data_IF_878125883495
#
_entry.id   IF_878125883495
#
_cell.length_a   1.000
_cell.length_b   1.000
_cell.length_c   1.000
_cell.angle_alpha   90.00
_cell.angle_beta   90.00
_cell.angle_gamma   90.00
#
_symmetry.space_group_name_H-M   'P 1'
#
loop_
_entity.id
_entity.type
_entity.pdbx_description
1 polymer ?
#
# COMPACT_ATOMS: atom_id res chain seq x y z
N UNK A 1 -23.73 10.91 -23.62
CA UNK A 1 -23.45 10.02 -22.64
C UNK A 1 -23.29 10.79 -21.02
N UNK A 2 -24.14 10.44 -20.16
CA UNK A 2 -23.90 11.24 -18.98
C UNK A 2 -22.90 10.58 -18.87
N UNK A 3 -22.24 11.89 -18.13
CA UNK A 3 -21.17 11.43 -17.13
C UNK A 3 -21.35 10.52 -15.54
N UNK A 4 -20.34 9.57 -15.56
CA UNK A 4 -20.89 8.85 -14.31
C UNK A 4 -21.08 9.37 -12.96
N UNK A 5 -22.28 8.72 -12.26
CA UNK A 5 -22.46 9.48 -10.98
C UNK A 5 -21.58 8.77 -10.06
N UNK A 6 -20.58 8.95 -9.96
CA UNK A 6 -19.46 8.99 -8.78
C UNK A 6 -18.76 9.97 -8.32
N UNK A 7 -19.97 10.91 -7.55
CA UNK A 7 -19.38 11.33 -6.07
C UNK A 7 -20.64 12.06 -5.72
N UNK A 8 -21.74 11.30 -4.93
CA UNK A 8 -22.34 12.20 -4.35
C UNK A 8 -22.01 13.06 -3.28
N UNK A 9 -21.30 13.87 -4.10
CA UNK A 9 -21.24 15.16 -3.02
C UNK A 9 -22.26 15.59 -2.79
N UNK A 10 -23.38 15.32 -3.44
CA UNK A 10 -24.72 15.75 -3.54
C UNK A 10 -25.27 14.99 -1.94
N UNK A 11 -24.98 14.04 -1.38
CA UNK A 11 -25.42 13.58 -0.43
C UNK A 11 -24.66 14.46 1.00
N UNK A 12 -23.27 15.04 0.80
CA UNK A 12 -22.68 16.01 1.98
C UNK A 12 -22.70 17.57 1.30
N UNK A 13 -23.31 17.91 0.37
CA UNK A 13 -23.46 18.92 0.22
C UNK A 13 -25.60 19.43 0.78
N UNK A 14 -25.02 21.05 1.45
CA UNK A 14 -26.63 21.00 1.94
C UNK A 14 -27.43 21.51 0.59
N UNK A 15 -28.76 20.76 0.62
CA UNK A 15 -29.45 21.31 -0.41
C UNK A 15 -29.54 22.13 -1.19
N UNK A 16 -29.13 23.58 -0.43
CA UNK A 16 -28.88 25.08 -1.41
C UNK A 16 -28.08 25.12 -2.83
N UNK A 17 -27.23 23.78 -2.60
CA UNK A 17 -26.43 23.50 -4.08
C UNK A 17 -27.12 23.00 -5.05
N UNK A 18 -28.25 22.44 -4.95
CA UNK A 18 -28.89 21.59 -5.85
C UNK A 18 -29.71 23.31 -7.07
N UNK A 19 -29.28 24.50 -6.57
CA UNK A 19 -29.33 25.18 -7.58
C UNK A 19 -28.10 25.75 -8.60
N UNK A 20 -27.16 25.52 -7.61
CA UNK A 20 -25.99 25.54 -8.34
C UNK A 20 -25.22 24.30 -9.43
N UNK A 21 -25.88 23.40 -10.04
CA UNK A 21 -25.14 22.63 -10.97
C UNK A 21 -23.65 22.46 -11.38
N UNK A 22 -23.49 23.21 -11.73
CA UNK A 22 -22.20 23.43 -12.10
C UNK A 22 -21.11 23.71 -10.37
N UNK A 23 -21.86 24.04 -9.39
CA UNK A 23 -21.15 24.16 -8.03
C UNK A 23 -20.85 22.62 -7.88
N UNK A 24 -22.08 21.83 -8.09
CA UNK A 24 -21.91 20.55 -7.35
C UNK A 24 -20.80 19.81 -9.01
N UNK A 25 -21.09 19.96 -9.67
CA UNK A 25 -20.23 19.13 -10.94
C UNK A 25 -18.36 19.23 -10.46
N UNK A 26 -18.49 20.80 -10.11
CA UNK A 26 -17.16 21.28 -9.84
C UNK A 26 -16.52 20.90 -8.79
N UNK A 27 -17.37 20.81 -7.54
CA UNK A 27 -16.77 19.89 -6.15
C UNK A 27 -16.89 18.45 -6.55
N UNK A 28 -17.38 17.87 -7.19
CA UNK A 28 -17.65 16.16 -7.93
C UNK A 28 -16.08 16.32 -8.60
N UNK A 29 -15.23 17.14 -9.84
CA UNK A 29 -14.86 17.18 -10.62
C UNK A 29 -13.15 16.86 -9.30
N UNK A 30 -13.44 18.29 -8.66
CA UNK A 30 -12.36 17.99 -7.74
C UNK A 30 -11.81 17.14 -6.59
N UNK A 31 -12.96 16.72 -6.85
CA UNK A 31 -13.22 15.35 -5.55
C UNK A 31 -12.95 13.77 -6.33
N UNK A 32 -12.79 13.70 -7.62
CA UNK A 32 -12.47 12.84 -8.30
C UNK A 32 -11.07 12.67 -7.99
N UNK A 33 -10.72 11.08 -7.71
CA UNK A 33 -9.20 10.59 -7.83
C UNK A 33 -8.56 10.95 -9.24
N UNK A 34 -7.32 11.31 -9.11
CA UNK A 34 -6.61 11.32 -10.31
C UNK A 34 -6.28 10.20 -11.39
N UNK A 35 -6.66 8.89 -10.06
CA UNK A 35 -6.29 7.80 -10.61
C UNK A 35 -7.22 6.70 -10.39
N UNK A 36 -7.53 5.96 -11.18
CA UNK A 36 -8.19 4.19 -10.87
C UNK A 36 -7.88 3.71 -9.90
N UNK A 37 -6.63 3.55 -9.50
CA UNK A 37 -5.69 2.36 -8.40
C UNK A 37 -6.50 2.32 -6.99
N UNK A 38 -7.23 3.34 -6.38
CA UNK A 38 -7.79 3.25 -5.06
C UNK A 38 -8.96 2.04 -5.35
N UNK A 39 -9.68 2.30 -6.26
CA UNK A 39 -10.65 2.18 -6.34
C UNK A 39 -10.74 0.29 -6.73
N UNK A 40 -9.28 0.02 -7.64
CA UNK A 40 -8.82 -1.06 -7.69
C UNK A 40 -8.25 -2.21 -6.73
N UNK A 41 -7.16 -1.37 -5.63
CA UNK A 41 -6.93 -2.07 -4.71
C UNK A 41 -8.08 -2.14 -3.13
N UNK A 42 -9.01 -1.44 -3.54
CA UNK A 42 -10.45 -1.64 -2.52
C UNK A 42 -11.56 -2.54 -3.49
N UNK A 43 -11.34 -3.26 -4.39
CA UNK A 43 -12.13 -3.60 -5.24
C UNK A 43 -13.52 -3.30 -5.43
N UNK A 44 -13.48 -1.82 -5.67
CA UNK A 44 -15.19 -1.22 -5.90
C UNK A 44 -15.43 -1.10 -7.13
N UNK A 45 -16.20 -2.45 -7.59
CA UNK A 45 -16.40 -2.82 -8.70
C UNK A 45 -17.64 -1.90 -9.98
N UNK A 46 -18.09 -1.07 -8.61
CA UNK A 46 -18.71 -0.08 -9.62
C UNK A 46 -18.35 1.23 -10.06
N UNK A 47 -16.88 1.46 -9.18
CA UNK A 47 -16.06 2.14 -10.04
C UNK A 47 -15.17 1.94 -10.65
N UNK A 48 -14.65 0.78 -10.39
CA UNK A 48 -13.74 0.27 -11.64
C UNK A 48 -14.86 0.04 -13.03
N UNK A 49 -15.54 -0.07 -13.16
CA UNK A 49 -16.80 -0.27 -14.32
C UNK A 49 -16.89 0.80 -15.12
N UNK A 50 -16.92 1.63 -14.14
CA UNK A 50 -17.52 3.45 -14.78
C UNK A 50 -16.43 4.33 -14.81
N UNK A 51 -15.05 4.12 -14.73
CA UNK A 51 -14.12 5.04 -14.63
C UNK A 51 -12.65 4.37 -15.12
N UNK A 52 -12.66 2.91 -15.14
CA UNK A 52 -11.16 2.70 -15.96
C UNK A 52 -10.66 3.25 -17.05
N UNK A 53 -12.45 3.58 -18.12
CA UNK A 53 -11.72 3.78 -19.59
C UNK A 53 -11.43 5.98 -19.20
N UNK A 54 -11.65 6.30 -18.04
CA UNK A 54 -11.48 7.49 -18.11
C UNK A 54 -10.09 8.38 -17.20
N UNK A 55 -10.10 7.26 -15.92
CA UNK A 55 -8.97 7.45 -15.35
C UNK A 55 -7.30 6.75 -15.67
N UNK A 56 -6.61 7.11 -15.16
CA UNK A 56 -5.76 6.39 -15.81
C UNK A 56 -4.70 5.35 -14.01
N UNK A 57 -4.71 3.95 -14.56
CA UNK A 57 -4.35 3.30 -13.52
C UNK A 57 -2.59 3.53 -13.69
N UNK A 58 -1.57 2.73 -12.25
CA UNK A 58 -0.60 3.18 -12.24
C UNK A 58 -0.28 2.20 -11.36
N UNK A 59 0.81 2.33 -11.12
CA UNK A 59 2.03 0.93 -9.98
C UNK A 59 1.27 1.59 -8.72
N UNK A 60 0.49 2.38 -8.22
CA UNK A 60 -0.27 2.92 -7.28
C UNK A 60 -1.13 1.34 -6.84
N UNK A 61 -1.99 1.18 -8.43
CA UNK A 61 -2.74 -0.17 -7.93
C UNK A 61 -2.16 -1.45 -7.14
N UNK A 62 -0.83 -1.70 -7.29
CA UNK A 62 -0.32 -2.89 -7.13
C UNK A 62 0.48 -2.46 -5.41
N UNK A 63 0.83 -1.21 -5.52
CA UNK A 63 1.18 -0.63 -4.16
C UNK A 63 0.57 -0.65 -2.89
N UNK A 64 -0.82 -0.18 -3.31
CA UNK A 64 -2.04 -0.26 -2.93
C UNK A 64 -2.44 -1.16 -2.05
N UNK A 65 -2.96 -2.79 -3.29
CA UNK A 65 -3.09 -3.96 -3.01
C UNK A 65 -2.09 -4.55 -2.16
N UNK A 66 -0.79 -4.40 -2.07
CA UNK A 66 0.50 -4.64 -1.10
C UNK A 66 -0.12 -4.66 0.24
N UNK A 67 0.39 -2.98 0.51
CA UNK A 67 -0.27 -2.54 1.44
C UNK A 67 -1.14 -2.93 2.29
N UNK A 68 -2.39 -3.55 1.79
CA UNK A 68 -3.99 -4.10 2.29
C UNK A 68 -3.49 -5.80 1.98
N UNK A 69 -2.88 -6.59 1.80
CA UNK A 69 -2.59 -7.34 1.89
C UNK A 69 -3.28 -8.23 0.86
N UNK A 70 -3.95 -8.09 -0.42
CA UNK A 70 -4.69 -8.27 -1.35
C UNK A 70 -3.71 -8.89 -2.25
N UNK A 71 -3.81 -10.23 -1.90
CA UNK A 71 -2.78 -10.58 -3.22
C UNK A 71 -3.61 -11.39 -4.13
N UNK A 72 -5.16 -11.81 -3.85
CA UNK A 72 -6.01 -11.81 -5.10
C UNK A 72 -5.76 -10.59 -5.93
N UNK A 73 -6.23 -9.48 -5.80
CA UNK A 73 -5.78 -8.55 -6.41
C UNK A 73 -4.89 -8.36 -6.88
N UNK A 74 -3.67 -8.46 -6.31
CA UNK A 74 -2.41 -8.45 -6.69
C UNK A 74 -1.94 -9.31 -8.05
N UNK A 75 -2.73 -11.01 -7.59
CA UNK A 75 -2.30 -12.01 -8.78
C UNK A 75 -3.38 -11.55 -10.21
N UNK A 76 -4.12 -10.66 -9.58
CA UNK A 76 -5.05 -10.92 -10.80
C UNK A 76 -4.68 -9.48 -12.25
N UNK A 77 -3.87 -8.24 -10.91
CA UNK A 77 -3.19 -7.09 -11.84
C UNK A 77 -1.83 -7.79 -12.62
N UNK A 78 -1.54 -9.08 -12.23
CA UNK A 78 -0.08 -9.48 -12.71
C UNK A 78 -0.41 -9.93 -13.55
N UNK A 79 -1.07 -10.78 -13.65
CA UNK A 79 -1.99 -11.45 -15.06
C UNK A 79 -2.86 -10.74 -16.12
N UNK A 80 -2.78 -9.22 -15.83
CA UNK A 80 -3.17 -8.77 -16.81
C UNK A 80 -1.52 -7.59 -17.03
N UNK A 81 -0.67 -7.45 -16.88
CA UNK A 81 1.00 -7.01 -17.61
C UNK A 81 0.13 -5.72 -17.72
N UNK A 82 0.21 -4.37 -17.34
CA UNK A 82 0.44 -3.20 -18.09
C UNK A 82 1.22 -2.14 -16.96
N UNK A 83 1.05 -2.43 -15.70
CA UNK A 83 1.70 -0.92 -14.84
C UNK A 83 3.31 -1.57 -13.95
N UNK A 84 2.88 -2.82 -12.99
CA UNK A 84 3.58 -3.37 -12.43
C UNK A 84 3.66 -2.53 -10.54
N UNK A 85 4.50 -2.97 -10.11
CA UNK A 85 4.49 -2.84 -8.64
C UNK A 85 6.11 -1.37 -8.34
N UNK A 86 5.88 -0.64 -7.64
CA UNK A 86 7.36 -0.08 -6.95
C UNK A 86 8.04 -0.91 -6.14
N UNK A 87 8.85 -0.39 -5.18
CA UNK A 87 9.71 -0.65 -4.08
C UNK A 87 8.32 -0.95 -2.60
N UNK A 88 7.66 0.22 -3.11
CA UNK A 88 6.16 0.98 -1.84
C UNK A 88 5.63 -0.12 -1.90
N UNK A 89 5.07 -1.45 -2.81
CA UNK A 89 4.55 -2.60 -2.36
C UNK A 89 5.07 -3.15 -1.43
N UNK A 90 6.42 -3.49 -1.25
CA UNK A 90 7.57 -4.36 -0.08
C UNK A 90 7.05 -3.69 1.35
N UNK A 91 7.52 -2.24 1.03
CA UNK A 91 7.55 -1.71 2.47
C UNK A 91 6.29 -1.58 2.90
N UNK A 92 4.77 -1.09 2.20
CA UNK A 92 3.71 -1.21 2.59
C UNK A 92 3.22 -2.72 3.30
N UNK A 93 3.52 -3.54 2.47
CA UNK A 93 3.18 -5.40 2.85
C UNK A 93 3.87 -5.56 4.39
N UNK A 94 5.11 -4.85 4.63
CA UNK A 94 6.00 -5.24 5.67
C UNK A 94 5.77 -4.05 7.00
N UNK A 95 4.94 -3.18 6.58
CA UNK A 95 4.41 -2.08 7.58
C UNK A 95 3.06 -2.63 8.28
N UNK A 96 2.70 -3.78 7.51
CA UNK A 96 1.35 -4.16 8.11
C UNK A 96 1.35 -6.21 8.19
N UNK A 97 2.52 -6.32 8.15
CA UNK A 97 2.66 -7.79 8.53
C UNK A 97 1.78 -8.75 7.35
N UNK A 98 1.98 -8.21 6.19
CA UNK A 98 1.57 -9.14 4.83
C UNK A 98 2.65 -10.25 4.50
N UNK A 99 3.20 -11.09 4.88
CA UNK A 99 4.55 -12.27 4.61
C UNK A 99 4.36 -13.07 3.38
N UNK A 100 2.80 -13.27 3.04
CA UNK A 100 2.37 -13.73 2.26
C UNK A 100 2.58 -12.94 0.65
N UNK A 101 2.12 -11.55 1.11
CA UNK A 101 2.25 -10.63 -0.39
C UNK A 101 3.83 -10.55 -0.23
N UNK A 102 4.61 -10.32 0.65
CA UNK A 102 6.09 -10.30 0.19
C UNK A 102 6.56 -11.54 -0.08
N UNK A 103 6.49 -12.54 -0.05
CA UNK A 103 6.98 -13.66 -0.80
C UNK A 103 6.05 -13.49 -2.29
N UNK A 104 5.59 -13.59 -2.44
CA UNK A 104 4.38 -13.34 -4.01
C UNK A 104 5.02 -12.40 -4.59
N UNK A 105 5.57 -11.17 -4.26
CA UNK A 105 6.64 -9.82 -4.25
C UNK A 105 7.99 -10.43 -4.86
N UNK A 106 8.23 -11.47 -3.65
CA UNK A 106 9.72 -11.55 -4.30
C UNK A 106 9.96 -12.53 -5.71
N UNK A 107 8.62 -13.46 -6.11
CA UNK A 107 8.54 -14.43 -6.89
C UNK A 107 9.15 -13.57 -8.26
N UNK A 108 8.19 -12.44 -8.25
CA UNK A 108 8.23 -11.61 -9.84
C UNK A 108 9.09 -10.57 -9.71
N UNK A 109 9.29 -9.59 -8.50
CA UNK A 109 9.71 -8.36 -8.34
C UNK A 109 10.79 -8.12 -7.32
N UNK A 110 12.00 -9.30 -7.32
CA UNK A 110 12.87 -9.73 -6.32
C UNK A 110 14.24 -8.10 -6.00
N UNK A 111 14.01 -7.47 -7.14
CA UNK A 111 15.09 -6.20 -8.10
C UNK A 111 14.24 -5.12 -6.86
N UNK A 112 12.76 -5.05 -6.90
CA UNK A 112 12.32 -3.90 -6.13
C UNK A 112 12.55 -3.96 -5.07
N UNK A 113 12.65 -4.90 -3.87
CA UNK A 113 13.15 -4.90 -2.57
C UNK A 113 14.05 -4.38 -1.84
N UNK A 114 13.33 -3.57 -0.95
CA UNK A 114 14.54 -2.82 -0.25
C UNK A 114 14.19 -2.96 0.99
N UNK A 115 15.06 -4.50 1.26
CA UNK A 115 14.94 -5.19 2.90
C UNK A 115 15.00 -3.78 4.28
N UNK A 116 16.30 -2.83 4.19
CA UNK A 116 16.44 -1.97 5.00
C UNK A 116 14.90 -1.31 5.27
N UNK A 117 14.25 -0.65 4.23
CA UNK A 117 13.03 0.27 4.51
C UNK A 117 12.11 -0.90 4.97
N UNK A 118 11.88 -2.04 4.57
CA UNK A 118 11.41 -2.73 4.85
C UNK A 118 11.21 -3.10 6.20
N UNK A 119 12.98 -3.66 6.34
CA UNK A 119 12.67 -4.31 8.05
C UNK A 119 12.72 -3.38 8.77
N UNK A 120 12.93 -1.61 9.10
CA UNK A 120 12.77 -0.36 9.38
C UNK A 120 10.98 -0.07 9.50
N UNK A 121 10.31 -0.38 8.44
CA UNK A 121 8.86 -0.35 8.42
C UNK A 121 8.16 -1.37 9.18
N UNK A 122 8.94 -2.80 9.32
CA UNK A 122 7.90 -3.68 9.79
C UNK A 122 8.62 -3.19 11.63
N UNK A 123 9.77 -2.79 11.71
CA UNK A 123 10.21 -2.75 12.93
C UNK A 123 9.27 -1.48 14.18
N UNK A 124 9.09 -0.54 13.44
CA UNK A 124 8.14 0.95 13.62
C UNK A 124 6.92 0.54 13.97
N UNK A 125 5.94 -0.47 13.39
CA UNK A 125 4.92 -1.61 13.93
C UNK A 125 4.94 -2.44 14.46
N UNK A 126 6.01 -2.86 15.28
CA UNK A 126 5.67 -4.22 15.75
C UNK A 126 5.75 -5.85 15.21
N UNK A 127 6.13 -5.55 13.89
CA UNK A 127 5.64 -6.80 13.22
C UNK A 127 6.94 -7.82 12.81
N UNK A 128 7.21 -8.67 14.43
CA UNK A 128 7.94 -9.79 14.92
C UNK A 128 8.26 -10.56 13.57
N UNK A 129 7.40 -10.84 12.99
CA UNK A 129 7.17 -12.45 12.14
C UNK A 129 8.29 -11.92 10.37
N UNK A 130 7.91 -10.52 10.15
CA UNK A 130 8.47 -9.66 8.94
C UNK A 130 9.95 -9.69 9.55
N UNK A 131 10.05 -8.81 10.55
CA UNK A 131 11.30 -8.63 10.93
C UNK A 131 12.51 -9.90 11.25
N UNK A 132 12.14 -11.14 11.84
CA UNK A 132 12.42 -12.22 12.05
C UNK A 132 12.70 -12.80 10.43
N UNK A 133 12.11 -12.53 9.01
CA UNK A 133 11.97 -12.86 7.79
C UNK A 133 13.50 -12.00 7.23
N UNK A 134 13.04 -11.01 7.45
CA UNK A 134 14.42 -10.07 6.97
C UNK A 134 15.86 -9.26 7.43
N UNK A 135 15.65 -9.94 8.61
CA UNK A 135 17.14 -9.55 9.23
C UNK A 135 18.08 -10.52 8.70
N UNK A 136 18.19 -11.83 8.32
CA UNK A 136 18.91 -12.41 7.51
C UNK A 136 19.61 -11.83 6.54
N UNK A 137 18.82 -10.97 5.84
CA UNK A 137 19.17 -10.24 4.56
C UNK A 137 20.04 -9.04 4.70
N UNK A 138 20.61 -8.68 6.52
CA UNK A 138 20.51 -7.48 6.44
C UNK A 138 21.70 -7.40 7.70
N UNK A 139 22.36 -5.96 6.98
CA UNK A 139 23.86 -5.79 7.53
C UNK A 139 24.08 -5.55 8.99
N UNK A 140 24.88 -5.57 10.01
CA UNK A 140 24.56 -4.71 10.99
C UNK A 140 24.05 -3.89 11.15
N UNK A 141 24.83 -2.42 10.66
CA UNK A 141 24.30 -0.93 10.72
C UNK A 141 23.10 -1.03 10.44
N UNK A 142 21.62 -1.44 9.23
CA UNK A 142 20.47 -1.46 9.29
C UNK A 142 19.64 -2.54 10.34
N UNK A 143 20.54 -3.55 11.07
CA UNK A 143 19.97 -4.41 12.46
C UNK A 143 20.00 -3.20 13.47
N UNK A 144 20.92 -2.49 13.79
CA UNK A 144 20.92 -1.27 14.69
C UNK A 144 20.05 -0.46 14.36
N UNK A 145 19.56 -0.20 13.10
CA UNK A 145 18.72 1.14 12.76
C UNK A 145 17.17 0.90 13.01
N UNK A 146 17.22 -0.66 12.96
CA UNK A 146 15.64 -1.17 13.01
C UNK A 146 15.76 -1.74 14.20
N UNK A 147 16.39 -1.45 15.29
CA UNK A 147 16.46 -1.72 16.66
C UNK A 147 16.36 -0.31 17.31
N UNK A 148 16.65 0.89 16.83
CA UNK A 148 16.94 1.77 17.32
C UNK A 148 15.24 2.55 16.70
N UNK A 149 14.36 1.69 15.50
CA UNK A 149 13.27 2.14 15.67
C UNK A 149 12.03 1.58 16.28
N UNK A 150 12.43 0.21 16.45
CA UNK A 150 11.67 0.01 17.58
C UNK A 150 11.74 -0.21 18.78
N UNK A 151 12.64 0.50 19.23
CA UNK A 151 12.89 0.68 21.07
C UNK A 151 12.42 2.21 20.69
N UNK A 152 12.41 3.07 19.75
CA UNK A 152 11.80 4.53 19.65
C UNK A 152 10.28 4.23 19.87
N UNK A 153 9.45 3.07 19.06
CA UNK A 153 8.41 2.76 18.94
C UNK A 153 7.45 2.00 20.12
N UNK A 154 8.20 1.83 20.98
CA UNK A 154 7.80 0.81 21.83
C UNK A 154 7.86 -0.59 21.83
N UNK A 155 7.79 -1.06 20.66
CA UNK A 155 7.98 -2.39 20.46
C UNK A 155 8.76 -3.52 20.79
N UNK A 156 9.08 -4.25 22.02
CA UNK A 156 9.91 -4.23 22.75
C UNK A 156 10.02 -5.93 22.44
N UNK A 157 9.07 -6.46 21.38
CA UNK A 157 9.40 -8.36 21.31
C UNK A 157 10.23 -7.80 19.75
N UNK A 158 10.03 -6.75 18.75
CA UNK A 158 11.08 -6.34 18.34
C UNK A 158 12.22 -6.13 18.31
N UNK A 159 12.34 -5.00 19.04
CA UNK A 159 13.83 -4.95 19.97
C UNK A 159 14.62 -6.20 20.26
N UNK A 160 13.78 -7.04 21.38
CA UNK A 160 14.61 -7.99 21.87
C UNK A 160 14.90 -8.87 20.89
N UNK A 161 14.49 -9.09 19.73
CA UNK A 161 14.77 -9.94 18.68
C UNK A 161 16.37 -9.64 18.10
N UNK A 162 15.71 -8.22 17.89
CA UNK A 162 17.24 -7.88 16.95
C UNK A 162 18.71 -7.71 18.23
N UNK A 163 18.18 -7.60 19.41
CA UNK A 163 19.46 -7.56 20.38
C UNK A 163 19.64 -8.82 19.87
N UNK A 164 19.45 -10.10 20.53
CA UNK A 164 19.56 -11.26 20.46
C UNK A 164 20.79 -11.84 19.01
N UNK A 165 20.48 -11.07 18.03
CA UNK A 165 21.28 -11.46 17.09
C UNK A 165 22.04 -10.51 16.93
N UNK A 166 22.29 -9.03 17.32
CA UNK A 166 23.59 -8.28 17.36
C UNK A 166 24.58 -8.84 18.49
N UNK A 167 24.23 -9.70 19.67
CA UNK A 167 24.75 -10.37 20.73
C UNK A 167 25.66 -11.55 20.18
N UNK A 168 25.19 -12.22 19.58
CA UNK A 168 25.47 -13.58 19.02
C UNK A 168 26.20 -13.89 17.75
N UNK A 169 26.76 -12.50 16.91
CA UNK A 169 27.61 -12.12 15.53
C UNK A 169 29.17 -11.97 16.17
#
# INVERSE_FOLDING_TARGET
>A
METPLLLRVKLALSPDFEAFPHVIQYVSDLLLPRTIDGAIYNDLHRIKKVYEPFLPRTVGAMDGAAARGRLDILQSLQSAHREGCSSAAFVGAAAHAHLDVIWWLNEFYESLARPAEMVNAAARNGHVQVVEFLRRKLNREELVSALEVATASGHRNVAELLRVKLIGD
#
